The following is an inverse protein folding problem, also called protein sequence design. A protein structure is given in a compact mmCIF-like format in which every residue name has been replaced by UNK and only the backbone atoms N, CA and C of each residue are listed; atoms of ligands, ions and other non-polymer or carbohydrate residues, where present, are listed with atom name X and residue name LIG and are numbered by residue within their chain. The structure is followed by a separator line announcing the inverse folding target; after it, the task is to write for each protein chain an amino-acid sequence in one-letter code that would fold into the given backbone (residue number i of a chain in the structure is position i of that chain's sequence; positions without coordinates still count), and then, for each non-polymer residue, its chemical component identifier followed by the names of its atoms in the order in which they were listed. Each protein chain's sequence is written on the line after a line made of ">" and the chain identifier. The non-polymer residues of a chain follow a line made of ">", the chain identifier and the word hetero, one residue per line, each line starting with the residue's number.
data_IF_180169928716
#
_entry.id   IF_180169928716
#
_cell.length_a   1.000
_cell.length_b   1.000
_cell.length_c   1.000
_cell.angle_alpha   90.00
_cell.angle_beta   90.00
_cell.angle_gamma   90.00
#
_symmetry.space_group_name_H-M   'P 1'
#
loop_
_entity.id
_entity.type
_entity.pdbx_description
1 polymer ?
#
# COMPACT_ATOMS: atom_id res chain seq x y z
N UNK A 1 25.57 -58.80 -10.41
CA UNK A 1 25.48 -57.70 -9.74
C UNK A 1 25.63 -56.39 -10.35
N UNK A 2 27.07 -56.59 -10.87
CA UNK A 2 27.46 -55.08 -11.59
C UNK A 2 26.52 -54.77 -12.78
N UNK A 3 25.88 -55.03 -13.52
CA UNK A 3 24.97 -54.95 -14.67
C UNK A 3 24.11 -54.23 -14.17
N UNK A 4 23.34 -54.99 -13.06
CA UNK A 4 22.07 -53.83 -12.94
C UNK A 4 22.31 -52.16 -12.54
N UNK A 5 23.37 -52.25 -11.75
CA UNK A 5 24.14 -50.74 -11.11
C UNK A 5 24.16 -49.86 -11.78
N UNK A 6 24.84 -50.09 -13.29
CA UNK A 6 24.95 -49.70 -14.24
C UNK A 6 23.94 -49.45 -15.30
N UNK A 7 23.19 -49.70 -14.96
CA UNK A 7 21.91 -49.28 -15.98
C UNK A 7 21.09 -48.95 -15.09
N UNK A 8 20.51 -49.00 -14.00
CA UNK A 8 20.15 -47.52 -13.11
C UNK A 8 21.05 -46.62 -12.92
N UNK A 9 22.15 -46.43 -13.32
CA UNK A 9 23.28 -45.09 -13.41
C UNK A 9 22.38 -44.57 -14.55
N UNK A 10 22.88 -45.13 -15.77
CA UNK A 10 22.66 -44.62 -17.11
C UNK A 10 21.10 -44.11 -16.95
N UNK A 11 19.96 -44.35 -16.74
CA UNK A 11 18.84 -44.39 -16.44
C UNK A 11 18.73 -42.91 -15.54
N UNK A 12 19.46 -42.71 -14.65
CA UNK A 12 19.32 -41.31 -14.00
C UNK A 12 19.76 -40.69 -14.44
N UNK A 13 21.05 -40.55 -15.10
CA UNK A 13 21.76 -39.21 -15.88
C UNK A 13 21.32 -39.28 -17.26
N UNK A 14 20.31 -40.14 -17.77
CA UNK A 14 19.37 -39.38 -18.60
C UNK A 14 18.34 -38.73 -18.34
N UNK A 15 17.52 -39.24 -17.14
CA UNK A 15 16.71 -38.10 -16.36
C UNK A 15 16.92 -36.82 -16.34
N UNK A 16 18.76 -36.94 -16.30
CA UNK A 16 18.87 -35.61 -15.26
C UNK A 16 19.52 -34.73 -16.59
N UNK A 17 19.75 -35.37 -17.55
CA UNK A 17 20.41 -34.53 -18.65
C UNK A 17 19.29 -33.97 -19.89
N UNK A 18 17.94 -34.09 -19.79
CA UNK A 18 17.21 -34.04 -21.04
C UNK A 18 16.43 -33.27 -20.91
N UNK A 19 16.80 -32.07 -19.85
CA UNK A 19 15.97 -30.49 -19.42
C UNK A 19 16.97 -29.60 -19.19
N UNK A 20 17.59 -28.99 -19.90
CA UNK A 20 18.09 -27.56 -20.01
C UNK A 20 17.13 -26.80 -19.40
N UNK A 21 17.70 -26.39 -17.77
CA UNK A 21 16.48 -25.35 -17.08
C UNK A 21 16.31 -24.19 -17.78
N UNK A 22 17.04 -23.91 -18.92
CA UNK A 22 17.43 -22.75 -19.62
C UNK A 22 17.20 -22.72 -20.90
N UNK A 23 16.20 -22.28 -21.58
CA UNK A 23 16.41 -22.03 -23.04
C UNK A 23 17.58 -21.01 -23.75
N UNK A 24 17.50 -20.85 -25.03
CA UNK A 24 18.09 -19.98 -25.27
C UNK A 24 17.24 -18.63 -25.73
N UNK A 25 16.19 -19.12 -25.39
CA UNK A 25 15.55 -17.53 -25.11
C UNK A 25 15.45 -16.80 -23.87
N UNK A 26 14.86 -17.56 -22.76
CA UNK A 26 15.20 -17.62 -21.84
C UNK A 26 16.42 -16.45 -21.53
N UNK A 27 17.59 -17.32 -22.06
CA UNK A 27 19.00 -16.33 -21.78
C UNK A 27 18.98 -14.89 -22.21
N UNK A 28 18.26 -14.46 -23.50
CA UNK A 28 18.28 -13.91 -24.84
C UNK A 28 17.54 -12.67 -23.68
N UNK A 29 16.02 -13.19 -22.77
CA UNK A 29 15.08 -12.45 -22.09
C UNK A 29 15.97 -12.24 -21.06
N UNK A 30 16.28 -12.85 -20.08
CA UNK A 30 17.14 -12.15 -19.09
C UNK A 30 18.58 -11.25 -19.27
N UNK A 31 19.45 -11.08 -20.60
CA UNK A 31 20.45 -10.44 -20.73
C UNK A 31 19.16 -9.62 -21.00
N UNK A 32 18.55 -8.97 -22.00
CA UNK A 32 17.39 -7.87 -22.07
C UNK A 32 16.94 -7.31 -21.24
N UNK A 33 16.40 -7.95 -19.51
CA UNK A 33 16.11 -7.27 -18.61
C UNK A 33 17.15 -6.57 -17.42
N UNK A 34 18.32 -7.46 -17.98
CA UNK A 34 19.45 -6.83 -17.05
C UNK A 34 19.89 -5.33 -17.86
N UNK A 35 20.25 -5.14 -19.17
CA UNK A 35 20.55 -3.86 -20.10
C UNK A 35 19.60 -2.75 -19.83
N UNK A 36 17.96 -3.38 -19.64
CA UNK A 36 17.25 -2.17 -19.42
C UNK A 36 17.38 -1.06 -17.99
N UNK A 37 18.10 -2.17 -17.06
CA UNK A 37 17.89 -1.89 -15.71
C UNK A 37 19.25 -1.26 -15.33
N UNK A 38 20.33 -1.32 -16.02
CA UNK A 38 21.49 -0.66 -16.19
C UNK A 38 21.39 0.59 -16.28
N UNK A 39 20.22 1.26 -17.45
CA UNK A 39 20.23 2.45 -17.76
C UNK A 39 19.43 3.53 -16.64
N UNK A 40 18.88 3.12 -16.06
CA UNK A 40 17.62 3.89 -14.95
C UNK A 40 18.66 4.01 -13.56
N UNK A 41 19.76 4.09 -13.47
CA UNK A 41 20.35 4.58 -12.14
C UNK A 41 21.84 5.79 -12.69
N UNK A 42 21.25 6.58 -12.94
CA UNK A 42 22.35 7.99 -12.98
C UNK A 42 21.38 9.32 -12.15
N UNK A 43 21.20 8.72 -10.70
CA UNK A 43 21.55 10.04 -9.75
C UNK A 43 22.10 10.79 -9.79
N UNK A 44 21.80 12.05 -9.87
CA UNK A 44 22.97 13.41 -10.42
C UNK A 44 23.77 13.48 -8.46
N UNK A 45 24.85 13.26 -8.55
CA UNK A 45 25.32 13.69 -7.12
C UNK A 45 25.14 15.60 -6.78
N UNK A 46 24.85 15.77 -5.63
CA UNK A 46 25.44 16.93 -4.18
C UNK A 46 24.50 18.10 -5.00
N UNK A 47 23.49 17.70 -4.77
CA UNK A 47 22.97 19.61 -4.47
C UNK A 47 22.07 19.43 -3.16
N UNK A 48 21.78 18.46 -2.24
CA UNK A 48 20.94 18.27 -1.45
C UNK A 48 21.62 19.28 -0.38
N UNK A 49 22.51 19.19 0.47
CA UNK A 49 23.27 19.47 1.76
C UNK A 49 22.90 21.11 1.72
N UNK A 50 22.89 22.54 0.71
CA UNK A 50 22.92 23.16 0.98
C UNK A 50 21.79 23.78 1.56
N UNK A 51 20.35 23.11 0.64
CA UNK A 51 18.93 23.73 0.99
C UNK A 51 18.43 23.32 1.78
N UNK A 52 18.55 22.26 2.26
CA UNK A 52 18.57 21.77 4.28
C UNK A 52 18.88 22.90 5.53
N UNK A 53 19.80 23.40 5.17
CA UNK A 53 20.49 24.25 5.43
C UNK A 53 20.03 25.56 5.94
N UNK A 54 19.22 26.17 4.27
CA UNK A 54 18.47 27.44 3.98
C UNK A 54 17.43 27.36 4.82
N UNK A 55 16.71 26.26 4.78
CA UNK A 55 15.47 26.06 5.38
C UNK A 55 15.35 26.05 7.08
N UNK A 56 16.18 25.53 7.84
CA UNK A 56 16.43 25.69 8.92
C UNK A 56 16.61 26.94 9.47
N UNK A 57 16.98 27.91 8.37
CA UNK A 57 18.00 29.37 8.81
C UNK A 57 16.32 30.13 9.09
N UNK A 58 15.63 29.93 8.13
CA UNK A 58 14.57 30.77 7.32
C UNK A 58 13.29 30.50 8.89
N UNK A 59 13.35 28.83 9.01
CA UNK A 59 12.07 28.45 10.68
C UNK A 59 12.67 29.29 11.79
N UNK A 60 14.04 29.25 11.82
CA UNK A 60 14.28 29.97 13.10
C UNK A 60 14.23 31.41 13.13
N UNK A 61 13.97 32.40 11.96
CA UNK A 61 13.67 33.52 12.00
C UNK A 61 12.15 34.09 11.89
N UNK A 62 11.75 32.85 11.58
CA UNK A 62 9.98 32.89 12.03
C UNK A 62 9.55 32.89 13.44
N UNK A 63 10.28 32.08 13.89
CA UNK A 63 10.01 31.89 15.27
C UNK A 63 10.43 32.92 16.50
N UNK A 64 11.37 33.46 16.04
CA UNK A 64 11.39 34.34 17.01
C UNK A 64 11.15 35.54 16.33
N UNK A 65 10.52 35.82 15.28
CA UNK A 65 9.69 36.93 14.56
C UNK A 65 8.34 36.96 15.41
N UNK A 66 7.74 35.83 15.62
CA UNK A 66 6.00 35.49 15.95
C UNK A 66 6.06 35.98 17.51
N UNK A 67 7.35 35.37 18.52
CA UNK A 67 7.49 35.83 20.00
C UNK A 67 7.27 36.85 20.35
N UNK A 68 8.22 37.98 18.95
CA UNK A 68 8.38 39.34 20.14
C UNK A 68 6.98 39.75 19.16
N UNK A 69 6.11 39.78 18.49
CA UNK A 69 5.34 40.74 18.28
C UNK A 69 3.59 39.62 18.99
N UNK A 70 3.20 38.77 19.58
CA UNK A 70 2.37 38.56 20.45
C UNK A 70 2.47 39.04 22.02
N UNK A 71 3.89 39.96 22.48
CA UNK A 71 3.74 40.76 23.12
C UNK A 71 2.93 41.86 23.31
N UNK A 72 2.82 42.70 22.09
CA UNK A 72 2.41 43.88 21.54
C UNK A 72 0.77 43.91 21.21
N UNK A 73 0.32 42.73 21.53
CA UNK A 73 -1.29 42.60 20.45
C UNK A 73 -2.56 42.70 21.88
N UNK A 74 -2.08 42.31 22.72
CA UNK A 74 -3.54 42.28 23.67
C UNK A 74 -3.73 43.76 24.30
N UNK A 75 -4.64 44.24 23.45
CA UNK A 75 -5.50 45.75 23.80
C UNK A 75 -6.17 45.85 22.62
N UNK A 76 -7.79 46.30 22.96
CA UNK A 76 -8.75 46.82 21.83
C UNK A 76 -9.44 45.22 21.43
N UNK A 77 -10.60 45.22 20.77
CA UNK A 77 -12.05 45.48 21.38
C UNK A 77 -13.04 44.69 21.41
N UNK A 78 -13.86 44.63 22.17
CA UNK A 78 -15.21 43.99 22.34
C UNK A 78 -15.98 45.39 21.53
N UNK A 79 -17.00 44.28 20.51
CA UNK A 79 -17.89 45.25 20.09
C UNK A 79 -18.85 44.65 18.51
N UNK A 80 -20.20 43.75 19.03
CA UNK A 80 -21.17 43.93 18.26
C UNK A 80 -21.03 43.23 16.89
N UNK A 81 -21.78 42.05 16.29
CA UNK A 81 -23.03 42.22 15.39
C UNK A 81 -23.95 43.16 14.81
N UNK A 82 -24.11 43.41 13.62
CA UNK A 82 -25.47 42.60 13.34
C UNK A 82 -25.66 41.98 11.91
N UNK A 83 -26.36 40.82 11.46
CA UNK A 83 -27.27 40.89 11.36
C UNK A 83 -27.66 41.11 9.98
N UNK A 84 -27.70 40.37 8.66
CA UNK A 84 -28.54 40.51 7.72
C UNK A 84 -28.32 38.93 6.77
N UNK A 85 -29.29 37.85 6.59
CA UNK A 85 -30.20 37.83 5.45
C UNK A 85 -29.93 37.45 4.38
N UNK A 86 -30.38 35.98 4.33
CA UNK A 86 -31.18 35.92 2.83
C UNK A 86 -30.25 35.80 1.19
N UNK A 87 -30.11 34.67 1.18
CA UNK A 87 -30.14 33.99 -0.45
C UNK A 87 -29.92 32.61 -0.60
N UNK A 88 -31.21 31.88 -0.79
CA UNK A 88 -31.90 31.73 -1.65
C UNK A 88 -31.96 31.31 -2.90
N UNK A 89 -30.93 30.55 -3.21
CA UNK A 89 -30.81 29.47 -4.53
C UNK A 89 -30.48 28.09 -4.84
N UNK A 90 -32.40 27.73 -4.79
CA UNK A 90 -32.23 25.99 -5.45
C UNK A 90 -32.13 26.19 -6.60
N UNK A 91 -30.62 24.69 -6.83
CA UNK A 91 -30.28 24.51 -8.12
C UNK A 91 -30.97 23.31 -8.28
N UNK A 92 -31.72 22.83 -9.11
CA UNK A 92 -32.61 21.88 -9.55
C UNK A 92 -32.05 20.57 -9.97
N UNK A 93 -32.03 19.88 -9.36
CA UNK A 93 -31.85 18.20 -9.90
C UNK A 93 -32.32 18.26 -11.27
N UNK A 94 -31.37 17.50 -11.98
CA UNK A 94 -31.66 17.03 -13.00
C UNK A 94 -31.18 15.65 -13.31
N UNK A 95 -32.51 15.04 -13.90
CA UNK A 95 -32.22 13.39 -13.42
C UNK A 95 -32.19 12.93 -15.04
N UNK A 96 -31.35 12.27 -15.32
CA UNK A 96 -30.93 11.71 -16.54
C UNK A 96 -30.86 10.39 -16.49
N UNK A 97 -32.02 9.50 -16.96
CA UNK A 97 -32.05 8.46 -17.00
C UNK A 97 -31.39 7.65 -18.65
N UNK A 98 -30.72 6.47 -18.16
CA UNK A 98 -30.80 5.33 -19.18
C UNK A 98 -29.90 5.72 -20.50
N UNK A 99 -28.73 5.48 -20.68
CA UNK A 99 -27.61 4.55 -21.73
C UNK A 99 -27.34 3.29 -21.00
N UNK A 100 -27.84 2.18 -21.88
CA UNK A 100 -27.23 1.41 -20.55
C UNK A 100 -25.39 1.36 -22.31
N UNK A 101 -24.49 1.19 -21.24
CA UNK A 101 -23.08 0.82 -22.18
C UNK A 101 -22.76 -0.04 -20.87
N UNK A 102 -22.12 -1.21 -21.40
CA UNK A 102 -21.35 -2.22 -20.31
C UNK A 102 -20.38 -1.64 -19.76
N UNK A 103 -20.21 -0.60 -18.87
CA UNK A 103 -19.55 -0.77 -17.62
C UNK A 103 -18.70 -1.15 -16.59
N UNK A 104 -17.48 -1.17 -17.20
CA UNK A 104 -16.06 -1.96 -16.11
C UNK A 104 -16.27 -0.65 -15.24
N UNK A 105 -16.92 -0.77 -14.31
CA UNK A 105 -17.25 0.55 -13.67
C UNK A 105 -15.87 0.95 -12.32
N UNK A 106 -14.86 1.32 -12.74
CA UNK A 106 -13.90 1.83 -12.42
C UNK A 106 -14.45 2.95 -11.36
N UNK A 107 -14.95 3.34 -10.53
CA UNK A 107 -15.61 4.20 -9.40
C UNK A 107 -13.83 5.09 -8.72
N UNK A 108 -13.80 5.91 -9.49
CA UNK A 108 -12.63 7.00 -9.15
C UNK A 108 -13.31 7.74 -7.79
N UNK A 109 -12.65 7.43 -7.12
CA UNK A 109 -13.13 8.35 -5.18
C UNK A 109 -11.91 8.25 -4.82
N UNK A 110 -11.58 8.90 -5.01
CA UNK A 110 -10.48 9.32 -3.75
C UNK A 110 -10.89 9.22 -2.35
N UNK A 111 -10.64 7.93 -1.73
CA UNK A 111 -11.07 7.74 -0.24
C UNK A 111 -9.76 7.80 0.99
N UNK A 112 -9.73 8.34 2.17
CA UNK A 112 -8.76 8.80 2.70
C UNK A 112 -8.73 7.29 3.29
N UNK A 113 -7.22 6.81 4.01
CA UNK A 113 -6.85 6.15 4.62
C UNK A 113 -6.69 5.78 5.87
N UNK A 114 -7.88 6.97 6.64
CA UNK A 114 -8.23 7.06 8.12
C UNK A 114 -9.20 6.53 7.70
N UNK A 115 -9.35 5.44 9.28
CA UNK A 115 -10.27 4.46 9.93
C UNK A 115 -11.81 5.39 10.04
N UNK A 116 -12.78 5.12 9.54
CA UNK A 116 -14.08 5.76 10.19
C UNK A 116 -14.26 5.03 11.53
N UNK A 117 -15.04 5.58 12.66
CA UNK A 117 -15.43 5.22 13.84
C UNK A 117 -15.86 3.56 13.39
N UNK A 118 -16.93 3.02 12.30
CA UNK A 118 -17.46 1.79 12.46
C UNK A 118 -16.30 0.89 11.94
N UNK A 119 -14.82 1.05 10.97
CA UNK A 119 -14.16 0.54 10.92
C UNK A 119 -13.17 0.04 11.52
N UNK A 120 -12.86 1.22 12.47
CA UNK A 120 -11.97 0.84 13.70
C UNK A 120 -13.10 0.26 14.96
N UNK A 121 -14.17 0.17 14.87
CA UNK A 121 -14.34 -0.99 15.60
C UNK A 121 -14.86 -2.41 15.56
N UNK A 122 -14.37 -2.79 13.70
CA UNK A 122 -13.77 -3.86 13.74
C UNK A 122 -12.76 -4.27 13.54
N UNK A 123 -11.63 -3.13 13.09
CA UNK A 123 -10.54 -3.45 13.25
C UNK A 123 -10.46 -4.19 14.76
N UNK A 124 -10.49 -3.17 15.81
CA UNK A 124 -10.31 -3.04 17.37
C UNK A 124 -10.79 -4.69 18.10
N UNK A 125 -11.81 -5.43 17.32
CA UNK A 125 -12.83 -6.44 17.77
C UNK A 125 -11.87 -7.62 16.97
N UNK A 126 -11.56 -7.33 15.40
CA UNK A 126 -10.57 -8.08 14.87
C UNK A 126 -9.70 -8.54 15.47
N UNK A 127 -8.61 -7.40 15.61
CA UNK A 127 -7.58 -7.62 16.76
C UNK A 127 -7.40 -8.50 17.91
N UNK A 128 -8.24 -7.99 18.43
CA UNK A 128 -8.63 -8.78 19.66
C UNK A 128 -8.56 -10.64 19.77
N UNK A 129 -9.73 -10.57 18.97
CA UNK A 129 -9.87 -11.90 18.84
C UNK A 129 -9.09 -12.60 17.64
N UNK A 130 -8.74 -11.99 17.05
CA UNK A 130 -8.74 -12.82 15.75
C UNK A 130 -9.72 -13.58 14.92
N UNK A 131 -10.89 -13.17 15.16
CA UNK A 131 -11.60 -14.35 14.21
C UNK A 131 -12.02 -13.41 13.03
N UNK A 132 -11.90 -13.89 12.23
CA UNK A 132 -12.07 -13.95 10.47
C UNK A 132 -12.75 -13.58 10.17
N UNK A 133 -14.49 -14.27 10.83
CA UNK A 133 -15.54 -13.77 10.23
C UNK A 133 -15.92 -12.23 10.59
N UNK A 134 -14.98 -11.63 11.63
CA UNK A 134 -15.56 -10.16 10.96
C UNK A 134 -15.11 -9.38 10.36
N UNK A 135 -14.43 -9.94 9.39
CA UNK A 135 -13.87 -9.42 7.91
C UNK A 135 -14.30 -9.88 7.12
N UNK A 136 -15.84 -10.54 7.44
CA UNK A 136 -17.14 -10.71 6.32
C UNK A 136 -17.54 -9.45 5.48
N UNK A 137 -17.34 -9.53 4.36
CA UNK A 137 -17.84 -8.65 3.59
C UNK A 137 -17.34 -7.37 3.69
N UNK A 138 -15.71 -6.73 3.81
CA UNK A 138 -15.18 -6.08 4.12
C UNK A 138 -14.40 -5.95 2.65
N UNK A 139 -14.66 -4.83 2.41
CA UNK A 139 -14.10 -4.24 1.28
C UNK A 139 -12.50 -4.09 1.25
N UNK A 140 -11.77 -4.79 0.07
CA UNK A 140 -10.57 -4.38 0.13
C UNK A 140 -9.48 -3.89 0.48
N UNK A 141 -10.53 -2.50 0.02
CA UNK A 141 -9.61 -0.86 0.39
C UNK A 141 -9.65 -0.73 2.10
N UNK A 142 -10.90 -1.33 2.29
CA UNK A 142 -11.03 -1.21 4.10
C UNK A 142 -9.48 -2.23 5.01
N UNK A 143 -9.56 -3.40 4.10
CA UNK A 143 -8.73 -4.52 4.40
C UNK A 143 -7.35 -3.72 4.71
N UNK A 144 -6.99 -3.28 3.02
CA UNK A 144 -5.67 -2.46 3.12
C UNK A 144 -5.53 -0.98 4.13
N UNK A 145 -6.47 -0.57 4.34
CA UNK A 145 -6.62 0.69 5.40
C UNK A 145 -6.16 -0.07 7.19
N UNK A 146 -6.93 -1.50 7.39
CA UNK A 146 -6.37 -2.40 8.71
C UNK A 146 -4.88 -2.83 8.40
N UNK A 147 -4.76 -3.11 7.63
CA UNK A 147 -3.05 -3.88 7.44
C UNK A 147 -2.22 -2.47 7.81
N UNK A 148 -2.42 -1.24 7.04
CA UNK A 148 -1.33 0.15 7.55
C UNK A 148 -1.76 0.11 8.95
N UNK A 149 -2.94 0.07 9.12
CA UNK A 149 -3.19 0.91 10.76
C UNK A 149 -2.77 -0.07 11.37
N UNK A 150 -2.51 -0.97 11.49
CA UNK A 150 -1.86 -2.12 12.41
C UNK A 150 -0.38 -1.93 12.24
N UNK A 151 0.01 -1.08 11.16
CA UNK A 151 1.16 -1.07 11.25
C UNK A 151 1.98 0.61 11.77
N UNK A 152 1.27 1.53 11.74
CA UNK A 152 1.38 2.56 12.63
C UNK A 152 1.29 2.04 13.88
N UNK A 153 0.88 1.50 14.35
CA UNK A 153 0.17 1.20 15.73
C UNK A 153 1.25 -0.18 16.30
N UNK A 154 2.42 -0.36 14.89
CA UNK A 154 3.51 -1.60 15.48
C UNK A 154 2.99 -3.02 15.71
N UNK A 155 1.48 -3.15 15.73
CA UNK A 155 0.98 -4.67 16.25
C UNK A 155 1.14 -5.23 15.07
N UNK A 156 2.31 -5.96 14.64
CA UNK A 156 2.56 -6.93 13.63
C UNK A 156 1.77 -8.47 13.72
N UNK A 157 1.76 -8.69 14.52
CA UNK A 157 0.83 -9.61 14.76
C UNK A 157 -0.84 -9.36 14.13
N UNK A 158 -1.21 -8.84 14.45
CA UNK A 158 -2.78 -8.13 13.31
C UNK A 158 -2.34 -7.91 11.71
N UNK A 159 -0.65 -7.30 11.82
CA UNK A 159 -0.91 -6.95 10.38
C UNK A 159 -0.83 -8.06 9.89
N UNK A 160 0.26 -8.90 10.64
CA UNK A 160 0.53 -10.23 9.88
C UNK A 160 -1.13 -11.23 9.58
N UNK A 161 -1.40 -11.60 10.19
CA UNK A 161 -3.25 -11.74 10.17
C UNK A 161 -3.72 -11.91 9.01
N UNK A 162 -3.40 -10.60 8.30
CA UNK A 162 -4.12 -10.39 6.89
C UNK A 162 -3.88 -10.54 5.97
N UNK A 163 -2.58 -11.84 5.72
CA UNK A 163 -2.03 -12.16 4.77
C UNK A 163 -2.38 -13.45 4.33
N UNK A 164 -2.68 -13.85 2.98
CA UNK A 164 -3.60 -14.93 2.76
C UNK A 164 -2.23 -16.16 3.39
N UNK A 165 -3.20 -17.21 4.21
CA UNK A 165 -2.66 -18.31 4.45
C UNK A 165 -2.40 -19.95 3.47
N UNK A 166 -2.78 -19.78 2.24
CA UNK A 166 -2.59 -20.46 1.75
C UNK A 166 -1.53 -20.77 0.74
N UNK A 167 -0.85 -22.04 1.14
CA UNK A 167 0.83 -22.46 1.04
C UNK A 167 1.17 -21.67 -0.40
N UNK A 168 0.62 -21.87 -1.08
CA UNK A 168 1.26 -21.22 -2.34
C UNK A 168 1.38 -19.74 -2.49
N UNK A 169 0.48 -19.12 -2.18
CA UNK A 169 0.15 -17.31 -2.33
C UNK A 169 1.03 -16.49 -1.41
N UNK A 170 1.33 -17.34 -0.05
CA UNK A 170 1.38 -16.97 1.27
C UNK A 170 2.94 -16.07 0.96
N UNK A 171 2.78 -15.33 1.00
CA UNK A 171 4.35 -14.25 1.33
C UNK A 171 5.30 -14.37 2.44
N UNK A 172 4.63 -14.88 3.20
CA UNK A 172 6.07 -14.79 4.24
C UNK A 172 5.40 -16.25 5.23
N UNK A 173 6.36 -17.30 5.56
CA UNK A 173 5.94 -18.73 6.26
C UNK A 173 5.34 -18.73 7.74
N UNK A 174 6.23 -17.33 8.17
CA UNK A 174 5.76 -16.99 9.48
C UNK A 174 5.71 -15.77 10.16
N UNK A 175 4.76 -15.65 11.25
CA UNK A 175 5.25 -14.03 11.48
C UNK A 175 6.69 -13.58 11.95
N UNK A 176 7.74 -14.04 12.39
CA UNK A 176 9.03 -14.16 12.65
C UNK A 176 9.91 -13.66 11.47
N UNK A 177 9.23 -14.76 10.27
CA UNK A 177 10.32 -14.04 9.03
C UNK A 177 9.33 -12.95 8.58
N UNK A 178 7.79 -12.20 9.12
CA UNK A 178 7.79 -11.34 8.36
C UNK A 178 8.51 -10.25 9.23
N UNK A 179 8.56 -10.08 10.52
CA UNK A 179 9.05 -9.73 11.39
C UNK A 179 10.29 -8.86 10.96
N UNK A 180 11.56 -10.05 10.61
CA UNK A 180 13.10 -9.71 10.37
C UNK A 180 12.88 -9.28 8.77
N UNK A 181 11.62 -9.37 8.37
CA UNK A 181 11.89 -8.68 6.85
C UNK A 181 11.24 -7.19 7.54
N UNK A 182 10.60 -6.41 8.13
CA UNK A 182 10.35 -5.65 8.24
C UNK A 182 11.12 -4.72 8.87
N UNK A 183 11.79 -5.04 10.04
CA UNK A 183 13.36 -4.52 10.63
C UNK A 183 14.49 -4.71 9.96
N UNK A 184 14.38 -5.57 9.02
CA UNK A 184 15.94 -5.44 7.96
C UNK A 184 15.42 -4.40 7.26
N UNK A 185 14.36 -3.23 6.84
CA UNK A 185 13.99 -2.19 6.19
C UNK A 185 14.61 -0.81 7.50
N UNK A 186 15.06 0.06 6.81
CA UNK A 186 15.08 1.38 7.43
C UNK A 186 14.11 2.03 8.06
N UNK A 187 13.65 1.95 9.41
CA UNK A 187 12.63 2.37 9.49
C UNK A 187 12.34 3.88 9.46
N UNK A 188 13.17 4.93 9.02
CA UNK A 188 13.16 6.01 8.88
C UNK A 188 12.66 5.86 6.98
N UNK A 189 12.60 4.91 6.04
CA UNK A 189 12.42 4.83 4.93
C UNK A 189 10.70 4.29 5.12
N UNK A 190 10.75 3.30 5.61
CA UNK A 190 9.11 2.96 5.98
C UNK A 190 8.18 3.56 6.77
N UNK A 191 8.71 4.62 7.81
CA UNK A 191 7.78 6.14 7.87
C UNK A 191 7.21 6.72 7.28
N UNK A 192 8.47 7.66 6.63
CA UNK A 192 8.71 7.94 5.47
C UNK A 192 7.21 7.75 4.16
N UNK A 193 7.24 6.56 3.71
CA UNK A 193 6.71 5.91 2.49
C UNK A 193 5.29 5.87 3.60
N UNK A 194 5.39 5.62 4.57
CA UNK A 194 3.76 5.52 5.11
C UNK A 194 3.46 7.25 5.27
N UNK A 195 4.05 7.79 6.07
CA UNK A 195 3.54 9.36 5.84
C UNK A 195 3.48 10.04 4.43
N UNK A 196 4.26 10.10 3.45
CA UNK A 196 4.26 10.56 2.53
C UNK A 196 3.08 10.30 1.48
N UNK A 197 2.85 8.72 1.20
CA UNK A 197 2.21 8.13 0.27
C UNK A 197 1.19 7.18 0.54
N UNK A 198 1.05 7.17 2.44
CA UNK A 198 -0.54 6.56 2.39
C UNK A 198 -1.08 7.31 3.29
N UNK A 199 -0.68 8.29 4.08
CA UNK A 199 -1.58 9.29 4.62
C UNK A 199 -1.67 10.28 3.88
N UNK A 200 -1.16 10.61 3.02
CA UNK A 200 -1.73 11.49 1.94
C UNK A 200 -1.48 11.33 0.61
N UNK A 201 -1.70 9.81 0.28
CA UNK A 201 -2.03 9.16 -1.10
C UNK A 201 -3.41 9.34 -1.10
N UNK A 202 -3.79 8.94 -2.41
CA UNK A 202 -5.00 8.95 -3.32
C UNK A 202 -4.92 7.46 -3.99
N UNK A 203 -5.70 6.65 -3.54
CA UNK A 203 -5.78 5.25 -3.96
C UNK A 203 -6.84 5.07 -5.09
N UNK A 204 -6.89 3.80 -5.61
CA UNK A 204 -7.40 3.57 -6.88
C UNK A 204 -7.66 2.22 -6.29
N UNK A 205 -9.12 1.88 -6.34
CA UNK A 205 -9.33 0.43 -6.36
C UNK A 205 -10.04 -0.28 -7.33
N UNK A 206 -9.04 -1.43 -8.15
CA UNK A 206 -9.94 -2.05 -8.73
C UNK A 206 -10.22 -3.40 -8.56
N UNK A 207 -11.12 -4.49 -8.31
CA UNK A 207 -11.73 -5.34 -8.26
C UNK A 207 -12.04 -6.17 -9.49
N UNK A 208 -11.58 -7.20 -9.28
CA UNK A 208 -12.31 -8.39 -10.03
C UNK A 208 -13.25 -9.99 -9.43
N UNK A 209 -13.76 -9.41 -9.66
CA UNK A 209 -15.16 -10.47 -8.61
C UNK A 209 -14.82 -11.75 -9.38
N UNK A 210 -14.90 -12.07 -10.41
CA UNK A 210 -14.62 -13.24 -11.16
C UNK A 210 -13.70 -14.14 -10.83
N UNK A 211 -12.55 -13.57 -10.65
CA UNK A 211 -11.34 -13.94 -10.15
C UNK A 211 -10.91 -14.03 -8.46
N UNK A 212 -11.77 -13.64 -8.02
CA UNK A 212 -11.76 -13.22 -6.34
C UNK A 212 -10.17 -12.21 -6.38
N UNK A 213 -9.57 -11.86 -7.06
CA UNK A 213 -8.43 -10.46 -7.18
C UNK A 213 -8.85 -8.85 -6.68
N UNK A 214 -8.68 -8.41 -5.90
CA UNK A 214 -8.49 -6.84 -6.04
C UNK A 214 -6.88 -5.78 -6.01
N UNK A 215 -6.34 -5.25 -6.40
CA UNK A 215 -6.03 -4.31 -6.56
C UNK A 215 -6.03 -2.58 -6.05
N UNK A 216 -4.98 -2.83 -5.33
CA UNK A 216 -5.58 -0.90 -4.94
C UNK A 216 -3.87 -0.80 -5.34
N UNK A 217 -3.97 0.44 -6.04
CA UNK A 217 -2.52 1.44 -6.72
C UNK A 217 -2.90 2.69 -5.74
N UNK A 218 -1.33 3.33 -5.39
CA UNK A 218 -1.41 4.54 -4.62
C UNK A 218 -1.00 5.44 -6.42
N UNK A 219 -2.04 6.91 -6.32
CA UNK A 219 -1.59 7.51 -7.60
C UNK A 219 -0.31 8.09 -7.43
N UNK A 220 0.42 8.34 -6.45
CA UNK A 220 1.47 8.87 -6.22
C UNK A 220 2.49 8.27 -6.29
N UNK A 221 2.53 6.87 -6.92
CA UNK A 221 3.61 6.05 -6.91
C UNK A 221 3.33 4.95 -8.12
N UNK A 222 3.04 5.51 -9.31
CA UNK A 222 3.18 4.73 -10.84
C UNK A 222 3.69 3.42 -10.96
N UNK A 223 2.44 1.89 -10.78
CA UNK A 223 3.62 0.92 -10.64
C UNK A 223 3.19 0.15 -9.26
N UNK A 224 3.14 1.20 -8.18
CA UNK A 224 2.73 0.62 -6.97
C UNK A 224 1.37 0.26 -6.43
N UNK A 225 1.28 -1.52 -6.52
CA UNK A 225 -0.13 -1.84 -5.86
C UNK A 225 -0.02 -2.42 -5.23
N UNK A 226 -0.68 -2.93 -4.37
CA UNK A 226 -1.36 -3.81 -3.27
C UNK A 226 -2.13 -4.61 -3.35
N UNK A 227 -1.55 -6.31 -3.62
CA UNK A 227 -2.89 -7.46 -3.79
C UNK A 227 -3.52 -7.69 -2.79
N UNK A 228 -4.92 -7.82 -2.85
CA UNK A 228 -5.67 -8.77 -2.50
C UNK A 228 -6.55 -9.87 -3.19
N UNK A 229 -6.37 -11.24 -2.39
CA UNK A 229 -6.89 -12.47 -3.01
C UNK A 229 -8.43 -13.00 -1.73
N UNK A 230 -9.46 -12.48 -2.39
CA UNK A 230 -10.66 -13.68 -1.49
C UNK A 230 -10.14 -15.37 -1.52
N UNK A 231 -10.02 -15.34 0.17
CA UNK A 231 -10.16 -17.03 0.47
C UNK A 231 -11.06 -17.37 0.09
N UNK A 232 -11.20 -18.97 0.50
CA UNK A 232 -12.15 -19.98 0.52
C UNK A 232 -13.34 -19.62 1.27
N UNK A 233 -13.44 -18.74 2.36
CA UNK A 233 -14.20 -18.31 3.28
C UNK A 233 -14.89 -16.79 2.38
N UNK A 234 -14.76 -16.18 1.62
CA UNK A 234 -15.39 -15.43 0.89
C UNK A 234 -14.45 -13.84 1.59
N UNK A 235 -13.29 -14.01 2.09
CA UNK A 235 -12.72 -12.64 3.01
C UNK A 235 -11.51 -12.58 2.48
N UNK A 236 -11.51 -11.10 1.86
CA UNK A 236 -10.18 -10.10 1.26
C UNK A 236 -8.55 -10.52 1.91
N UNK A 237 -7.97 -10.79 1.58
CA UNK A 237 -6.73 -11.51 2.54
C UNK A 237 -5.05 -10.82 1.37
N UNK A 238 -4.39 -10.23 2.13
CA UNK A 238 -2.92 -9.90 1.36
C UNK A 238 -2.47 -10.73 0.85
N UNK A 239 -2.27 -10.90 -0.43
CA UNK A 239 -1.32 -11.50 -1.01
C UNK A 239 -0.37 -11.39 -1.50
N UNK A 240 0.20 -9.73 -1.62
CA UNK A 240 1.51 -9.58 -2.29
C UNK A 240 1.55 -7.92 -1.68
N UNK A 241 2.92 -7.77 -1.15
CA UNK A 241 3.56 -6.58 -1.44
C UNK A 241 4.07 -6.17 -2.34
N UNK A 242 4.16 -4.92 -3.04
CA UNK A 242 5.35 -4.25 -3.95
C UNK A 242 6.55 -3.86 -3.82
N UNK A 243 6.79 -4.00 -2.30
CA UNK A 243 7.87 -3.69 -1.67
C UNK A 243 8.73 -5.12 -0.32
N UNK A 244 9.46 -5.29 -1.29
CA UNK A 244 10.41 -6.83 -0.55
C UNK A 244 12.23 -6.14 -1.29
#
# INVERSE_FOLDING_TARGET
>A
MNKDLNQLKDQFDEFLSTKQVFTDEDKIRIRRKISQTKNNHRYSKSLIPNLLTACLLLIGVFFTGNLLMENLHFSQHESSMPETARSGVETRLYKTEDTASDTYGSTEKSESIFLTEDLLAIFTQYANSKDEEVLRGIRPLDIFKFYYYAEYLEDYETQYSFFITDEYLRAFPTLEDFVEAIESQSDSERRQFIEEKILHGEFHEVINNEDGYASISILLEPGLSFGLTLNEKGIWKVNWLPFQ
#
